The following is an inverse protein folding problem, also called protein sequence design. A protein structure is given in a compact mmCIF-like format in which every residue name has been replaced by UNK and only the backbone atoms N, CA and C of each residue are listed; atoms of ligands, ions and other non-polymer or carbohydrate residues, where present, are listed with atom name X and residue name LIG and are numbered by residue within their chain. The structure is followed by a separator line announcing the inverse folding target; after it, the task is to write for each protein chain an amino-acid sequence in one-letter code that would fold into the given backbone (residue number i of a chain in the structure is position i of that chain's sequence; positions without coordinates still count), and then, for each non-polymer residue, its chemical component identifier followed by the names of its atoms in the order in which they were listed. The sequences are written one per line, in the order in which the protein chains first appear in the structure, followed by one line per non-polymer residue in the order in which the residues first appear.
data_IF_720802816606
#
_entry.id   IF_720802816606
#
_cell.length_a   1.000
_cell.length_b   1.000
_cell.length_c   1.000
_cell.angle_alpha   90.00
_cell.angle_beta   90.00
_cell.angle_gamma   90.00
#
_symmetry.space_group_name_H-M   'P 1'
#
loop_
_entity.id
_entity.type
_entity.pdbx_description
1 polymer ?
#
# COMPACT_ATOMS: atom_id res chain seq x y z
N UNK A 1 -2.38 -3.64 19.35
CA UNK A 1 -2.08 -2.62 18.39
C UNK A 1 -0.02 -3.07 18.34
N UNK A 2 0.56 -2.25 19.52
CA UNK A 2 1.86 -1.94 19.25
C UNK A 2 2.47 -3.34 19.27
N UNK A 3 2.27 -4.10 19.30
CA UNK A 3 2.90 -5.80 18.86
C UNK A 3 3.56 -5.66 17.40
N UNK A 4 2.06 -5.20 16.63
CA UNK A 4 1.74 -6.19 15.74
C UNK A 4 2.53 -4.55 14.97
N UNK A 5 2.52 -3.54 15.19
CA UNK A 5 3.38 -2.58 14.55
C UNK A 5 5.23 -2.94 15.20
N UNK A 6 5.32 -3.57 15.86
CA UNK A 6 6.85 -3.85 16.14
C UNK A 6 7.31 -4.96 15.40
N UNK A 7 6.11 -5.98 14.98
CA UNK A 7 6.56 -6.74 14.11
C UNK A 7 6.85 -6.46 12.45
N UNK A 8 5.76 -5.17 12.36
CA UNK A 8 6.28 -4.40 10.79
C UNK A 8 7.37 -3.67 10.80
N UNK A 9 8.01 -3.48 11.85
CA UNK A 9 9.29 -2.22 12.23
C UNK A 9 10.33 -3.84 12.06
N UNK A 10 9.78 -4.74 13.30
CA UNK A 10 11.31 -5.72 12.63
C UNK A 10 11.32 -6.96 10.85
N UNK A 11 10.04 -6.91 10.45
CA UNK A 11 10.17 -7.12 9.27
C UNK A 11 10.95 -6.55 8.25
N UNK A 12 10.87 -4.67 8.47
CA UNK A 12 12.06 -3.97 7.86
C UNK A 12 13.00 -3.90 8.50
N UNK A 13 13.21 -3.90 9.43
CA UNK A 13 14.93 -4.12 9.79
C UNK A 13 15.54 -5.58 9.71
N UNK A 14 14.99 -6.79 9.53
CA UNK A 14 15.01 -7.71 8.86
C UNK A 14 15.70 -8.29 7.27
N UNK A 15 14.67 -7.53 6.93
CA UNK A 15 14.59 -7.53 5.14
C UNK A 15 14.92 -6.32 4.67
N UNK A 16 15.16 -4.96 5.23
CA UNK A 16 15.46 -3.56 4.63
C UNK A 16 16.88 -3.21 5.19
N UNK A 17 17.47 -2.25 4.48
CA UNK A 17 18.23 -1.14 4.84
C UNK A 17 17.72 -0.06 5.60
N UNK A 18 16.12 0.09 5.69
CA UNK A 18 15.54 0.85 6.56
C UNK A 18 15.41 0.75 7.98
N UNK A 19 16.03 1.65 8.73
CA UNK A 19 15.32 1.44 10.62
C UNK A 19 14.76 2.71 11.05
N UNK A 20 13.27 1.58 11.22
CA UNK A 20 12.19 2.69 12.40
C UNK A 20 12.90 2.60 13.31
N UNK A 21 13.49 3.94 13.88
CA UNK A 21 14.23 4.29 15.60
C UNK A 21 12.76 4.98 16.00
N UNK A 22 12.66 5.00 17.71
CA UNK A 22 12.00 5.91 18.74
C UNK A 22 12.86 7.19 17.96
N UNK A 23 11.76 8.21 18.09
CA UNK A 23 11.88 9.66 17.70
C UNK A 23 12.25 9.95 19.08
N UNK A 24 13.37 11.08 18.94
CA UNK A 24 13.96 12.27 20.41
C UNK A 24 13.42 12.88 20.17
N UNK A 25 14.19 14.21 18.96
CA UNK A 25 14.00 15.96 18.71
C UNK A 25 14.20 15.84 17.22
N UNK A 26 13.67 14.62 16.66
CA UNK A 26 13.98 14.83 14.85
C UNK A 26 12.79 15.51 14.83
N UNK A 27 12.96 16.95 13.78
CA UNK A 27 11.92 17.65 12.84
C UNK A 27 10.83 16.88 12.46
N UNK A 28 11.32 15.98 11.35
CA UNK A 28 10.55 15.10 10.49
C UNK A 28 10.53 13.55 10.95
N UNK A 29 8.97 13.43 11.52
CA UNK A 29 9.17 12.01 12.17
C UNK A 29 7.68 11.27 11.49
N UNK A 30 7.50 9.98 11.93
CA UNK A 30 6.15 9.24 11.52
C UNK A 30 5.31 9.19 12.91
N UNK A 31 4.06 9.77 13.41
CA UNK A 31 2.96 9.55 14.11
C UNK A 31 2.45 8.63 13.73
N UNK A 32 2.12 7.65 14.50
CA UNK A 32 1.53 6.78 14.22
C UNK A 32 0.37 6.90 15.42
N UNK A 33 -1.00 6.92 14.90
CA UNK A 33 -2.01 7.22 15.67
C UNK A 33 -2.95 6.63 15.43
N UNK A 34 -4.23 6.20 16.40
CA UNK A 34 -5.89 6.04 16.03
C UNK A 34 -6.79 6.89 15.53
N UNK A 35 -7.06 7.05 13.88
CA UNK A 35 -8.32 8.21 13.86
C UNK A 35 -9.31 7.45 12.81
N UNK A 36 -9.07 6.39 12.22
CA UNK A 36 -9.88 5.30 11.70
C UNK A 36 -8.83 5.29 10.34
N UNK A 37 -9.51 4.75 9.24
CA UNK A 37 -8.84 3.88 7.98
C UNK A 37 -8.07 4.73 7.47
N UNK A 38 -6.76 4.37 6.89
CA UNK A 38 -5.85 4.95 5.81
C UNK A 38 -5.15 6.03 6.49
N UNK A 39 -3.99 6.27 5.44
CA UNK A 39 -2.86 6.70 5.19
C UNK A 39 -3.71 8.47 4.85
N UNK A 40 -3.55 9.30 5.64
CA UNK A 40 -3.87 10.81 5.41
C UNK A 40 -2.38 11.41 4.44
N UNK A 41 -2.75 12.14 3.14
CA UNK A 41 -2.31 12.50 2.05
C UNK A 41 -0.88 13.12 2.72
N UNK A 42 -0.15 12.95 1.70
CA UNK A 42 1.23 14.01 1.53
C UNK A 42 0.71 15.45 1.24
N UNK A 43 1.23 16.23 2.37
CA UNK A 43 0.97 17.99 2.52
C UNK A 43 2.50 18.00 3.46
N UNK A 44 3.23 18.24 3.25
CA UNK A 44 4.29 18.77 3.64
C UNK A 44 5.54 18.05 4.41
N UNK A 45 7.02 17.68 3.85
CA UNK A 45 7.88 17.23 4.16
C UNK A 45 8.61 18.07 5.06
N UNK A 46 7.45 18.61 5.93
CA UNK A 46 8.05 19.47 7.59
C UNK A 46 7.45 18.80 8.23
N UNK A 47 7.68 18.21 9.71
CA UNK A 47 7.19 17.91 10.86
C UNK A 47 6.51 16.13 10.77
N UNK A 48 5.31 15.94 11.29
CA UNK A 48 5.00 14.34 11.84
C UNK A 48 4.44 14.30 10.19
N UNK A 49 4.43 13.37 9.73
CA UNK A 49 3.65 12.60 8.71
C UNK A 49 2.73 11.38 9.68
N UNK A 50 1.55 11.86 9.56
CA UNK A 50 0.42 10.88 9.86
C UNK A 50 0.02 9.72 9.34
N UNK A 51 0.38 8.62 10.14
CA UNK A 51 0.08 7.30 9.77
C UNK A 51 -0.91 6.98 10.85
N UNK A 52 -2.48 6.96 10.39
CA UNK A 52 -3.87 6.01 10.54
C UNK A 52 -3.37 4.89 10.97
N UNK A 53 -3.42 4.29 12.10
CA UNK A 53 -3.51 2.75 12.10
C UNK A 53 -5.03 2.29 12.77
N UNK A 54 -6.30 2.15 12.66
CA UNK A 54 -7.47 1.75 13.25
C UNK A 54 -7.15 0.47 13.91
N UNK A 55 -7.79 -0.01 14.57
CA UNK A 55 -8.35 -1.15 15.62
C UNK A 55 -8.47 -2.12 14.62
N UNK A 56 -9.44 -2.31 13.54
CA UNK A 56 -9.51 -2.32 12.28
C UNK A 56 -8.01 -3.08 11.05
N UNK A 57 -6.72 -2.22 11.26
CA UNK A 57 -5.70 -2.11 10.46
C UNK A 57 -5.06 -2.94 11.32
N UNK A 58 -5.43 -3.14 12.76
CA UNK A 58 -3.88 -3.86 13.37
C UNK A 58 -4.84 -5.29 13.68
N UNK A 59 -4.72 -5.99 13.00
CA UNK A 59 -5.21 -7.58 13.32
C UNK A 59 -4.36 -8.20 13.35
N UNK A 60 -3.71 -9.08 14.25
CA UNK A 60 -2.77 -10.29 13.47
C UNK A 60 -3.25 -11.01 12.53
N UNK A 61 -3.98 -11.48 11.83
CA UNK A 61 -4.37 -11.85 10.88
C UNK A 61 -3.64 -11.33 9.57
N UNK A 62 -3.54 -10.26 9.50
CA UNK A 62 -3.12 -9.17 8.44
C UNK A 62 -1.92 -8.12 8.69
N UNK A 63 -1.43 -9.02 9.36
CA UNK A 63 -0.01 -7.77 9.73
C UNK A 63 0.85 -7.29 8.90
N UNK A 64 0.19 -7.15 7.10
CA UNK A 64 1.29 -6.68 6.40
C UNK A 64 0.36 -5.48 6.22
N UNK A 65 -0.60 -5.17 6.81
CA UNK A 65 -1.67 -3.53 6.94
C UNK A 65 -0.40 -2.90 7.33
N UNK A 66 0.32 -2.96 8.51
CA UNK A 66 1.02 -2.31 8.89
C UNK A 66 2.40 -1.73 8.19
N UNK A 67 2.91 -3.14 7.17
CA UNK A 67 3.65 -3.05 6.47
C UNK A 67 3.27 -1.50 5.11
N UNK A 68 2.39 -2.17 4.62
CA UNK A 68 1.24 -1.09 3.54
C UNK A 68 1.94 0.43 4.00
N UNK A 69 0.77 0.19 5.10
CA UNK A 69 0.74 2.22 5.48
C UNK A 69 2.75 2.66 5.63
N UNK A 70 3.62 1.97 6.61
CA UNK A 70 4.98 1.89 6.46
C UNK A 70 5.80 2.28 4.88
N UNK A 71 5.11 1.10 3.87
CA UNK A 71 5.52 1.59 2.61
C UNK A 71 5.35 3.04 2.67
N UNK A 72 3.60 3.38 2.06
CA UNK A 72 3.49 4.93 1.82
C UNK A 72 4.11 5.39 2.78
N UNK A 73 4.56 5.70 3.93
CA UNK A 73 5.71 6.59 4.70
C UNK A 73 6.97 6.72 3.76
N UNK A 74 7.46 5.39 3.53
CA UNK A 74 8.76 5.54 2.51
C UNK A 74 8.71 5.83 1.12
N UNK A 75 7.37 6.51 0.83
CA UNK A 75 7.20 7.01 -0.49
C UNK A 75 6.45 6.03 -1.58
N UNK A 76 6.08 4.76 -1.08
CA UNK A 76 5.70 3.86 -2.45
C UNK A 76 4.11 3.96 -2.62
N UNK A 77 3.71 4.16 -4.07
CA UNK A 77 2.55 4.20 -4.28
C UNK A 77 1.77 2.82 -4.20
N UNK A 78 0.46 2.47 -4.52
CA UNK A 78 -0.20 1.33 -4.78
C UNK A 78 0.16 0.92 -6.23
N UNK A 79 0.59 -0.80 -6.13
CA UNK A 79 1.06 -1.14 -7.19
C UNK A 79 -0.04 -1.04 -8.64
N UNK A 80 -1.30 -0.93 -8.22
CA UNK A 80 -2.08 -0.91 -9.47
C UNK A 80 -2.03 0.54 -9.87
N UNK A 81 -1.52 1.56 -9.38
CA UNK A 81 -1.13 2.84 -9.73
C UNK A 81 0.32 2.93 -10.85
N UNK A 82 0.67 1.81 -11.08
CA UNK A 82 1.98 2.26 -11.71
C UNK A 82 1.63 2.82 -12.94
N UNK A 83 2.60 3.29 -13.67
CA UNK A 83 2.12 3.83 -14.96
C UNK A 83 2.24 2.61 -15.96
N UNK A 84 3.14 1.84 -15.96
CA UNK A 84 3.15 0.41 -17.00
C UNK A 84 1.63 -0.55 -16.93
N UNK A 85 1.13 -0.29 -15.55
CA UNK A 85 -0.17 -1.38 -14.86
C UNK A 85 -0.66 -1.74 -15.96
N UNK A 86 -1.10 -1.03 -16.89
CA UNK A 86 -2.42 -1.37 -17.75
C UNK A 86 -1.58 -2.57 -18.85
N UNK A 87 -0.35 -3.17 -19.00
CA UNK A 87 -0.11 -4.31 -19.44
C UNK A 87 -0.02 -5.65 -18.35
N UNK A 88 -0.46 -5.39 -17.38
CA UNK A 88 -0.28 -6.41 -16.21
C UNK A 88 -2.08 -6.88 -15.29
N UNK A 89 -2.21 -5.55 -15.29
CA UNK A 89 -4.20 -5.28 -15.18
C UNK A 89 -4.92 -4.43 -16.31
N UNK A 90 -6.15 -5.20 -16.04
CA UNK A 90 -7.54 -4.24 -16.26
C UNK A 90 -7.84 -3.84 -15.62
N UNK A 91 -8.99 -3.00 -15.91
CA UNK A 91 -9.56 -1.64 -14.36
C UNK A 91 -10.96 -1.78 -14.76
N UNK A 92 -12.07 -1.80 -14.40
CA UNK A 92 -13.43 -1.86 -14.79
C UNK A 92 -13.98 -1.10 -14.08
N UNK A 93 -13.82 0.37 -14.50
CA UNK A 93 -14.22 1.25 -14.24
C UNK A 93 -15.80 1.17 -13.91
N UNK A 94 -16.38 0.38 -15.10
CA UNK A 94 -18.26 0.70 -14.82
C UNK A 94 -18.29 -0.08 -13.37
N UNK A 95 -17.56 -0.75 -12.46
CA UNK A 95 -18.12 -1.16 -11.52
C UNK A 95 -17.27 -0.32 -10.22
N UNK A 96 -16.75 0.76 -10.16
CA UNK A 96 -15.92 1.62 -9.48
C UNK A 96 -16.94 2.23 -8.65
N UNK A 97 -17.40 2.51 -7.77
CA UNK A 97 -18.06 3.58 -6.56
C UNK A 97 -17.44 4.85 -7.07
N UNK A 98 -18.35 6.15 -7.01
CA UNK A 98 -17.67 7.21 -7.85
C UNK A 98 -16.76 8.20 -7.06
N UNK A 99 -17.15 7.94 -5.88
CA UNK A 99 -16.23 8.71 -5.24
C UNK A 99 -14.63 7.84 -4.70
N UNK A 100 -14.84 7.32 -5.43
CA UNK A 100 -13.38 5.89 -5.65
C UNK A 100 -12.44 5.75 -6.37
N UNK A 101 -13.19 6.28 -7.74
CA UNK A 101 -12.28 6.31 -9.13
C UNK A 101 -11.37 6.90 -9.40
N UNK A 102 -10.82 7.83 -8.51
CA UNK A 102 -9.65 8.56 -8.44
C UNK A 102 -8.35 7.51 -7.85
N UNK A 103 -8.69 7.30 -6.72
CA UNK A 103 -7.97 5.56 -6.55
C UNK A 103 -7.55 4.69 -7.25
N UNK A 104 -7.94 4.19 -8.59
CA UNK A 104 -7.73 3.83 -9.32
C UNK A 104 -6.97 4.54 -10.96
N UNK A 105 -6.86 5.42 -10.55
CA UNK A 105 -6.07 6.04 -10.98
C UNK A 105 -5.19 5.76 -11.75
N UNK A 106 -3.90 5.68 -13.18
CA UNK A 106 -2.78 5.31 -13.06
C UNK A 106 -1.78 6.62 -12.70
N UNK A 107 -0.64 6.95 -11.95
CA UNK A 107 0.58 7.93 -11.85
C UNK A 107 1.11 8.27 -13.27
N UNK A 108 0.98 9.32 -13.32
CA UNK A 108 2.09 10.03 -14.77
C UNK A 108 3.55 9.11 -14.44
N UNK A 109 4.19 8.86 -15.68
CA UNK A 109 5.39 8.75 -15.29
C UNK A 109 6.54 9.33 -15.26
N UNK A 110 6.32 11.02 -14.88
CA UNK A 110 7.14 11.58 -14.83
C UNK A 110 6.81 12.38 -13.40
N UNK A 111 6.17 11.25 -12.15
CA UNK A 111 5.77 11.48 -10.87
C UNK A 111 6.10 10.13 -10.31
N UNK A 112 6.84 9.07 -10.96
CA UNK A 112 6.84 8.02 -10.58
C UNK A 112 7.60 7.33 -11.47
N UNK A 113 8.59 6.15 -10.34
CA UNK A 113 9.01 5.41 -11.25
C UNK A 113 9.12 3.97 -11.03
N UNK A 114 9.30 2.89 -11.86
CA UNK A 114 9.06 1.47 -11.41
C UNK A 114 10.59 1.07 -10.37
N UNK A 115 11.68 2.22 -10.71
CA UNK A 115 13.21 1.38 -10.02
C UNK A 115 13.32 0.22 -11.02
N UNK A 116 12.66 0.33 -12.32
CA UNK A 116 13.20 -1.07 -12.89
C UNK A 116 12.71 -2.52 -12.48
N UNK A 117 11.92 -2.48 -11.44
CA UNK A 117 11.41 -3.69 -10.90
C UNK A 117 10.24 -4.01 -11.87
N UNK A 118 9.94 -5.59 -11.86
CA UNK A 118 9.12 -6.26 -12.42
C UNK A 118 7.44 -5.68 -11.80
N UNK A 119 6.37 -5.87 -12.14
CA UNK A 119 5.02 -5.84 -11.76
C UNK A 119 4.67 -6.80 -10.99
N UNK A 120 4.42 -6.36 -9.34
CA UNK A 120 4.52 -7.35 -8.34
C UNK A 120 2.89 -7.49 -8.03
N UNK A 121 2.17 -8.78 -8.48
CA UNK A 121 0.97 -8.97 -7.86
C UNK A 121 0.60 -9.48 -6.46
N UNK A 122 1.82 -9.80 -6.19
CA UNK A 122 2.05 -10.62 -4.74
C UNK A 122 1.86 -8.76 -3.69
N UNK A 123 2.55 -7.92 -4.33
CA UNK A 123 2.65 -6.70 -3.71
C UNK A 123 2.11 -6.47 -2.82
N UNK A 124 1.96 -6.10 -1.41
CA UNK A 124 1.41 -5.50 0.02
C UNK A 124 0.78 -4.54 -0.45
N UNK A 125 1.42 -3.75 -1.48
CA UNK A 125 0.78 -2.42 -2.16
C UNK A 125 -0.28 -2.61 -3.00
N UNK A 126 -0.72 -3.72 -3.26
CA UNK A 126 -1.42 -4.19 -4.57
C UNK A 126 -3.43 -3.69 -3.50
N UNK A 127 -3.77 -3.47 -4.53
CA UNK A 127 -5.44 -3.85 -4.01
C UNK A 127 -5.69 -4.94 -4.27
N UNK A 128 -7.20 -5.60 -3.56
CA UNK A 128 -7.57 -6.20 -3.64
C UNK A 128 -8.67 -6.60 -4.82
N UNK A 129 -8.75 -7.77 -6.02
CA UNK A 129 -9.74 -7.48 -6.56
C UNK A 129 -11.07 -7.27 -6.86
N UNK A 130 -11.36 -6.66 -5.68
CA UNK A 130 -13.15 -5.99 -5.23
C UNK A 130 -12.75 -5.01 -5.05
N UNK A 131 -11.65 -4.05 -4.67
CA UNK A 131 -11.42 -2.65 -4.14
C UNK A 131 -12.39 -1.67 -4.43
N UNK A 132 -12.88 -1.03 -3.80
CA UNK A 132 -14.25 -0.14 -4.55
C UNK A 132 -15.13 -0.30 -5.65
N UNK A 133 -15.74 -1.68 -5.38
CA UNK A 133 -16.56 -2.58 -5.68
C UNK A 133 -17.87 -2.11 -5.72
N UNK A 134 -18.62 -1.35 -6.70
CA UNK A 134 -20.36 -1.34 -6.98
C UNK A 134 -20.72 -2.71 -6.11
N UNK A 135 -20.98 -3.73 -7.34
CA UNK A 135 -20.83 -5.06 -7.24
C UNK A 135 -19.70 -5.90 -6.68
N UNK A 136 -19.88 -6.36 -5.37
CA UNK A 136 -18.73 -7.23 -4.96
C UNK A 136 -19.01 -8.51 -5.74
N UNK A 137 -19.53 -8.52 -6.55
CA UNK A 137 -19.37 -10.54 -6.95
C UNK A 137 -18.50 -10.04 -8.27
N UNK A 138 -18.44 -9.07 -8.70
CA UNK A 138 -17.67 -8.20 -10.28
C UNK A 138 -16.07 -7.79 -9.34
N UNK A 139 -15.30 -8.39 -10.13
CA UNK A 139 -13.65 -7.42 -10.03
C UNK A 139 -13.63 -6.23 -10.40
N UNK A 140 -12.83 -4.96 -9.95
CA UNK A 140 -12.31 -3.73 -10.45
C UNK A 140 -11.33 -3.85 -10.69
N UNK A 141 -10.50 -4.71 -10.32
CA UNK A 141 -8.90 -4.55 -10.70
C UNK A 141 -8.69 -6.40 -11.05
N UNK A 142 -8.59 -6.26 -12.38
CA UNK A 142 -8.39 -8.02 -13.38
C UNK A 142 -7.19 -8.11 -13.63
N UNK A 143 -6.30 -9.12 -13.45
CA UNK A 143 -5.06 -9.47 -13.52
C UNK A 143 -5.15 -9.96 -14.96
N UNK A 144 -4.00 -9.75 -15.83
CA UNK A 144 -3.88 -10.09 -17.08
C UNK A 144 -2.70 -10.69 -17.53
N UNK A 145 -2.21 -11.21 -18.43
CA UNK A 145 -3.08 -12.32 -18.86
C UNK A 145 -3.83 -13.59 -18.43
N UNK A 146 -3.68 -13.65 -16.81
CA UNK A 146 -4.05 -14.29 -16.24
C UNK A 146 -4.71 -14.07 -15.63
N UNK A 147 -6.57 -13.70 -15.30
CA UNK A 147 -7.75 -13.79 -13.99
C UNK A 147 -7.44 -14.20 -12.84
N UNK A 148 -6.98 -15.02 -12.87
CA UNK A 148 -6.46 -16.22 -11.56
C UNK A 148 -5.65 -15.79 -10.72
N UNK A 149 -4.86 -15.09 -10.83
CA UNK A 149 -3.43 -14.60 -10.57
C UNK A 149 -4.09 -14.42 -9.07
N UNK A 150 -3.68 -14.04 -8.00
CA UNK A 150 -3.94 -13.57 -6.68
C UNK A 150 -3.63 -12.21 -6.67
N UNK A 151 -4.36 -11.44 -6.14
CA UNK A 151 -3.92 -9.85 -5.62
C UNK A 151 -4.24 -9.41 -4.38
N UNK A 152 -3.82 -8.21 -3.75
CA UNK A 152 -4.31 -8.06 -2.64
C UNK A 152 -3.92 -8.34 -1.27
N UNK A 153 -2.35 -9.01 -1.37
CA UNK A 153 -1.62 -9.69 -0.08
C UNK A 153 -1.72 -8.17 0.99
N UNK A 154 -2.30 -8.76 2.34
CA UNK A 154 -2.13 -8.04 3.45
C UNK A 154 -1.44 -8.62 4.45
N UNK A 155 -0.68 -9.98 4.19
CA UNK A 155 0.51 -10.75 5.04
C UNK A 155 1.68 -10.55 5.13
N UNK A 156 2.76 -10.28 4.17
CA UNK A 156 3.69 -9.99 4.26
C UNK A 156 4.27 -9.17 3.03
N UNK A 157 5.87 -8.66 3.18
CA UNK A 157 6.02 -8.15 1.72
C UNK A 157 6.51 -9.28 1.27
N UNK A 158 6.40 -8.79 -0.44
CA UNK A 158 6.57 -9.47 -1.37
C UNK A 158 8.38 -9.85 -1.86
N UNK A 159 9.01 -10.49 -2.49
CA UNK A 159 10.10 -10.84 -2.73
C UNK A 159 11.15 -9.74 -3.63
N UNK A 160 9.87 -9.07 -4.50
CA UNK A 160 10.50 -8.10 -5.27
C UNK A 160 10.53 -6.72 -4.59
N UNK A 161 9.81 -6.65 -3.26
CA UNK A 161 9.93 -5.73 -2.70
C UNK A 161 10.98 -5.25 -1.63
N UNK A 162 11.94 -6.88 -1.51
CA UNK A 162 12.86 -6.60 -1.07
C UNK A 162 14.68 -6.67 -1.10
N UNK A 163 14.36 -6.77 -2.34
CA UNK A 163 15.72 -6.14 -3.57
C UNK A 163 15.39 -4.16 -3.63
#
# INVERSE_FOLDING_TARGET
QRKVIAFGVNEYHENTCIKFVARTSEKNYIRIYNKGSGYEKFNEIVGAQDLSLDDGCVSRDYPGIVLHEMMHAAGFFHEHTRPDRDSFVRIDFNNIILEHVFNLNANDASKVTTLGLPYDYDSVMHYSMYAFSIDRTRPTIIPVPNENVEIGNRRKLSSVRIE
#
